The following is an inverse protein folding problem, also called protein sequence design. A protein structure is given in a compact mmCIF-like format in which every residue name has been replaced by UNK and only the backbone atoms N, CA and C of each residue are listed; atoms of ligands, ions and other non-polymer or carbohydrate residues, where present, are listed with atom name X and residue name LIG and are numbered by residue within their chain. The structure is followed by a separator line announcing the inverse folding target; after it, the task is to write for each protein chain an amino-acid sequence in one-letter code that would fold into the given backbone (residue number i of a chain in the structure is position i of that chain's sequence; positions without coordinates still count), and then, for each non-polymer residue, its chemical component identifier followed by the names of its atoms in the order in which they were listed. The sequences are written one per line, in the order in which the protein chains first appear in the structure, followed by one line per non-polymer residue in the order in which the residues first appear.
data_IF_816438643634
#
_entry.id   IF_816438643634
#
_cell.length_a   1.000
_cell.length_b   1.000
_cell.length_c   1.000
_cell.angle_alpha   90.00
_cell.angle_beta   90.00
_cell.angle_gamma   90.00
#
_symmetry.space_group_name_H-M   'P 1'
#
loop_
_entity.id
_entity.type
_entity.pdbx_description
1 polymer ?
#
# COMPACT_ATOMS: atom_id res chain seq x y z
N UNK A 1 -18.26 16.03 -8.69
CA UNK A 1 -18.20 16.71 -7.68
C UNK A 1 -16.93 16.12 -7.03
N UNK A 2 -16.87 14.51 -6.62
CA UNK A 2 -16.66 13.60 -5.66
C UNK A 2 -14.72 13.84 -6.56
N UNK A 3 -14.14 14.08 -7.71
CA UNK A 3 -12.89 14.54 -7.99
C UNK A 3 -12.02 15.79 -7.31
N UNK A 4 -12.81 15.98 -7.73
CA UNK A 4 -12.54 17.86 -6.95
C UNK A 4 -12.10 17.31 -5.42
N UNK A 5 -12.80 16.91 -4.67
CA UNK A 5 -12.90 16.66 -3.41
C UNK A 5 -11.23 15.50 -2.77
N UNK A 6 -11.13 14.45 -3.72
CA UNK A 6 -10.61 12.98 -3.99
C UNK A 6 -8.82 14.46 -4.11
N UNK A 7 -8.79 15.15 -4.94
CA UNK A 7 -7.99 16.05 -5.32
C UNK A 7 -7.39 17.12 -3.88
N UNK A 8 -8.72 17.31 -3.74
CA UNK A 8 -7.68 18.65 -2.10
C UNK A 8 -7.84 17.69 -1.25
N UNK A 9 -8.21 16.68 -1.30
CA UNK A 9 -7.72 15.82 0.13
C UNK A 9 -6.51 15.38 -0.21
N UNK A 10 -5.76 14.39 -1.10
CA UNK A 10 -4.60 14.22 -1.43
C UNK A 10 -3.72 15.37 -1.55
N UNK A 11 -4.03 16.78 -1.88
CA UNK A 11 -3.14 17.75 -1.89
C UNK A 11 -2.66 18.21 -0.39
N UNK A 12 -3.68 17.96 0.46
CA UNK A 12 -4.06 18.16 2.19
C UNK A 12 -3.46 17.23 2.87
N UNK A 13 -2.98 16.06 2.27
CA UNK A 13 -1.98 15.04 2.57
C UNK A 13 -0.57 15.28 2.40
N UNK A 14 -0.46 15.42 1.32
CA UNK A 14 0.88 16.02 0.66
C UNK A 14 1.64 17.00 0.77
N UNK A 15 0.91 18.13 1.91
CA UNK A 15 1.19 19.35 2.65
C UNK A 15 1.26 18.87 3.68
N UNK A 16 0.90 17.61 4.71
CA UNK A 16 1.10 17.22 6.06
C UNK A 16 2.24 16.09 5.44
N UNK A 17 2.35 15.59 4.79
CA UNK A 17 4.07 14.59 4.31
C UNK A 17 4.67 15.88 4.47
N UNK A 18 4.56 16.87 3.65
CA UNK A 18 6.15 17.58 3.59
C UNK A 18 6.43 18.26 4.87
N UNK A 19 5.17 18.89 5.21
CA UNK A 19 5.42 19.51 7.07
C UNK A 19 6.43 18.35 8.18
N UNK A 20 6.02 17.35 7.66
CA UNK A 20 6.20 16.36 8.67
C UNK A 20 7.89 15.63 8.75
N UNK A 21 8.26 15.61 7.30
CA UNK A 21 9.56 15.18 6.35
C UNK A 21 10.44 16.95 6.91
N UNK A 22 9.51 17.74 7.33
CA UNK A 22 10.35 19.10 7.34
C UNK A 22 11.02 18.73 8.78
N UNK A 23 9.62 19.17 9.82
CA UNK A 23 9.98 18.30 11.03
C UNK A 23 10.83 16.95 11.63
N UNK A 24 10.86 16.74 10.45
CA UNK A 24 11.82 15.44 10.96
C UNK A 24 13.53 15.92 10.83
N UNK A 25 13.75 16.77 10.03
CA UNK A 25 15.20 17.49 9.35
C UNK A 25 15.59 18.57 10.44
N UNK A 26 14.26 19.13 10.65
CA UNK A 26 14.44 20.13 11.70
C UNK A 26 14.55 19.75 12.68
N UNK A 27 14.35 18.54 13.46
CA UNK A 27 14.66 17.54 14.68
C UNK A 27 13.37 18.25 15.88
N UNK A 28 12.34 18.90 15.43
CA UNK A 28 11.03 19.25 15.77
C UNK A 28 10.39 17.98 16.34
N UNK A 29 10.88 17.44 17.36
CA UNK A 29 10.43 15.88 17.76
C UNK A 29 9.00 15.39 18.46
N UNK A 30 8.45 17.21 19.04
CA UNK A 30 7.05 17.43 19.45
C UNK A 30 5.63 17.16 18.58
N UNK A 31 6.44 18.29 17.33
CA UNK A 31 5.85 17.90 16.26
C UNK A 31 5.41 17.11 15.39
N UNK A 32 6.84 16.18 15.31
CA UNK A 32 6.61 15.21 14.51
C UNK A 32 5.87 14.19 14.78
N UNK A 33 5.98 13.70 16.26
CA UNK A 33 5.13 12.73 17.09
C UNK A 33 3.67 13.25 17.13
N UNK A 34 3.32 14.35 16.91
CA UNK A 34 1.51 15.18 16.54
C UNK A 34 1.15 14.57 15.02
N UNK A 35 2.05 15.05 14.81
CA UNK A 35 1.56 14.84 12.80
C UNK A 35 1.94 13.68 12.53
N UNK A 36 2.99 12.65 12.89
CA UNK A 36 2.54 11.14 12.71
C UNK A 36 1.51 10.31 12.74
N UNK A 37 0.38 9.98 13.75
CA UNK A 37 -0.92 9.37 13.35
C UNK A 37 -1.55 10.06 12.59
N UNK A 38 -1.88 11.38 12.41
CA UNK A 38 -2.67 11.92 11.39
C UNK A 38 -2.69 11.80 9.92
N UNK A 39 -1.10 11.27 9.59
CA UNK A 39 -1.18 10.97 8.39
C UNK A 39 -1.34 9.89 7.79
N UNK A 40 -1.53 8.81 7.86
CA UNK A 40 -2.56 7.61 7.32
C UNK A 40 -4.26 8.34 7.59
N UNK A 41 -4.48 8.49 8.38
CA UNK A 41 -6.25 9.29 8.86
C UNK A 41 -6.29 10.08 7.52
N UNK A 42 -5.39 11.02 7.55
CA UNK A 42 -5.59 12.04 6.03
C UNK A 42 -5.62 11.41 4.66
N UNK A 43 -4.68 10.51 4.66
CA UNK A 43 -5.07 9.77 3.48
C UNK A 43 -5.70 8.81 3.32
N UNK A 44 -6.50 8.54 4.25
CA UNK A 44 -7.74 7.47 4.42
C UNK A 44 -9.06 8.31 3.79
N UNK A 45 -8.97 9.70 4.67
CA UNK A 45 -10.23 10.39 4.80
C UNK A 45 -10.22 11.29 3.07
N UNK A 46 -8.82 11.18 2.57
CA UNK A 46 -8.93 11.76 1.10
C UNK A 46 -9.47 10.89 0.03
N UNK A 47 -9.62 9.55 0.00
CA UNK A 47 -9.85 8.76 -0.73
C UNK A 47 -10.94 7.90 -0.64
N UNK A 48 -11.58 8.38 0.93
CA UNK A 48 -12.22 7.74 1.39
C UNK A 48 -13.81 7.25 0.47
N UNK A 49 -14.26 8.18 -0.32
CA UNK A 49 -15.65 8.52 -0.99
C UNK A 49 -15.51 7.02 -2.82
N UNK A 50 -14.41 6.80 -2.63
CA UNK A 50 -13.47 6.03 -4.03
C UNK A 50 -12.94 4.72 -3.38
N UNK A 51 -12.45 4.81 -2.13
CA UNK A 51 -11.63 3.34 -2.02
C UNK A 51 -12.25 2.67 -1.58
N UNK A 52 -12.14 1.18 -1.78
CA UNK A 52 -12.92 -0.02 -1.47
C UNK A 52 -12.09 -0.22 -0.56
N UNK A 53 -13.35 -1.03 0.82
CA UNK A 53 -12.95 -1.34 2.41
C UNK A 53 -11.60 -1.66 2.57
N UNK A 54 -11.13 -2.85 1.64
CA UNK A 54 -9.63 -3.14 1.83
C UNK A 54 -8.45 -1.86 2.22
N UNK A 55 -8.70 -1.09 1.03
CA UNK A 55 -7.65 -0.25 0.66
C UNK A 55 -7.79 0.86 2.24
N UNK A 56 -8.89 1.21 2.54
CA UNK A 56 -9.15 1.74 3.81
C UNK A 56 -8.68 1.32 5.14
N UNK A 57 -9.21 -0.14 4.85
CA UNK A 57 -8.62 -0.70 5.67
C UNK A 57 -7.13 -1.16 6.11
N UNK A 58 -6.17 -1.04 4.75
CA UNK A 58 -5.09 -1.38 4.39
C UNK A 58 -4.30 0.24 5.07
N UNK A 59 -4.97 1.48 5.13
CA UNK A 59 -4.20 2.52 5.45
C UNK A 59 -4.18 2.43 6.68
N UNK A 60 -5.63 2.13 7.44
CA UNK A 60 -5.73 2.36 9.02
C UNK A 60 -4.79 1.21 9.78
N UNK A 61 -4.79 0.10 9.32
CA UNK A 61 -3.91 -0.59 9.67
C UNK A 61 -2.25 -0.51 9.36
N UNK A 62 -2.11 0.40 8.52
CA UNK A 62 -1.06 1.31 8.63
C UNK A 62 -0.81 2.44 9.60
N UNK A 63 -1.56 3.06 10.12
CA UNK A 63 -1.68 4.12 11.11
C UNK A 63 -1.41 3.39 12.45
N UNK A 64 -2.31 2.30 12.68
CA UNK A 64 -2.24 1.42 13.98
C UNK A 64 -0.36 0.67 14.29
N UNK A 65 0.01 0.60 12.86
CA UNK A 65 1.85 0.34 12.81
C UNK A 65 2.76 1.94 13.23
N UNK A 66 2.38 2.50 12.22
CA UNK A 66 2.97 3.79 12.75
C UNK A 66 2.86 4.12 14.17
N UNK A 67 1.71 4.16 14.88
CA UNK A 67 1.67 4.54 16.13
C UNK A 67 2.12 3.95 17.06
N UNK A 68 2.28 2.58 17.03
CA UNK A 68 2.73 1.39 17.77
C UNK A 68 4.05 1.71 17.61
N UNK A 69 4.50 1.44 16.59
CA UNK A 69 5.94 2.07 16.60
C UNK A 69 6.93 3.14 17.34
N UNK A 70 6.13 4.24 17.44
CA UNK A 70 6.34 5.73 18.18
C UNK A 70 6.24 5.38 19.67
N UNK A 71 5.85 3.87 20.49
CA UNK A 71 6.26 3.92 21.91
C UNK A 71 7.42 3.13 22.42
N UNK A 72 7.56 2.44 21.01
CA UNK A 72 9.28 1.64 20.99
C UNK A 72 9.13 0.22 22.00
N UNK A 73 10.17 -0.25 22.34
CA UNK A 73 9.84 -1.54 23.69
C UNK A 73 8.73 -3.00 22.98
N UNK A 74 8.46 -3.32 23.70
CA UNK A 74 7.35 -4.36 23.25
C UNK A 74 6.03 -3.56 22.06
N UNK A 75 5.88 -2.54 22.07
CA UNK A 75 4.93 -1.92 20.99
C UNK A 75 5.50 -2.45 20.07
N UNK A 76 6.98 -2.52 19.33
CA UNK A 76 7.37 -2.59 18.67
C UNK A 76 6.63 -3.94 17.57
N UNK A 77 6.42 -4.71 18.23
CA UNK A 77 5.71 -6.00 17.56
C UNK A 77 4.08 -5.97 17.80
N UNK A 78 3.65 -5.03 18.21
CA UNK A 78 2.11 -4.58 17.52
C UNK A 78 2.11 -3.89 16.35
N UNK A 79 3.54 -2.64 16.40
CA UNK A 79 3.20 -2.15 15.29
C UNK A 79 3.54 -2.64 14.17
N UNK A 80 4.40 -3.82 14.00
CA UNK A 80 4.82 -4.35 13.34
C UNK A 80 3.52 -5.84 12.63
N UNK A 81 2.19 -6.14 14.03
CA UNK A 81 1.57 -6.87 13.51
C UNK A 81 0.39 -5.80 12.42
N UNK A 82 0.35 -4.48 13.00
CA UNK A 82 -0.65 -3.39 12.20
C UNK A 82 0.10 -3.19 10.93
N UNK A 83 1.10 -3.38 10.26
CA UNK A 83 1.69 -3.37 9.18
C UNK A 83 1.48 -4.73 8.66
N UNK A 84 1.51 -5.73 9.44
CA UNK A 84 0.91 -6.71 8.45
C UNK A 84 -0.44 -7.08 8.13
N UNK A 85 -1.08 -6.51 9.12
CA UNK A 85 -2.61 -6.50 8.77
C UNK A 85 -2.66 -5.38 7.58
N UNK A 86 -1.74 -4.71 7.07
CA UNK A 86 -1.91 -3.93 6.21
C UNK A 86 -1.84 -4.43 4.78
N UNK A 87 -0.20 -5.26 4.89
CA UNK A 87 -0.06 -6.62 3.94
C UNK A 87 -0.92 -6.99 3.38
N UNK A 88 -1.39 -7.60 4.13
CA UNK A 88 -3.02 -9.12 3.69
C UNK A 88 -4.09 -8.15 3.16
N UNK A 89 -4.15 -6.91 3.69
CA UNK A 89 -5.06 -6.05 2.82
C UNK A 89 -4.70 -5.62 1.50
N UNK A 90 -3.63 -4.94 1.68
CA UNK A 90 -3.44 -4.52 0.03
C UNK A 90 -3.36 -5.94 -1.02
N UNK A 91 -2.21 -7.01 -0.72
CA UNK A 91 -2.47 -8.19 -1.41
C UNK A 91 -3.40 -8.74 -1.72
N UNK A 92 -4.52 -8.85 -0.98
CA UNK A 92 -6.40 -9.50 -1.29
C UNK A 92 -6.47 -8.88 -2.08
N UNK A 93 -6.59 -7.04 -2.18
CA UNK A 93 -7.20 -6.33 -2.48
C UNK A 93 -6.62 -6.26 -4.16
N UNK A 94 -4.90 -6.76 -4.41
CA UNK A 94 -4.44 -7.05 -5.80
C UNK A 94 -4.94 -8.21 -6.33
N UNK A 95 -4.91 -8.91 -5.60
CA UNK A 95 -5.14 -10.40 -5.86
C UNK A 95 -6.52 -10.41 -6.34
N UNK A 96 -7.73 -10.11 -5.60
CA UNK A 96 -9.06 -10.35 -6.10
C UNK A 96 -9.47 -9.07 -7.57
N UNK A 97 -8.24 -7.94 -7.75
CA UNK A 97 -8.64 -7.01 -8.69
C UNK A 97 -7.78 -7.89 -10.15
N UNK A 98 -7.75 -9.05 -9.79
CA UNK A 98 -7.35 -9.83 -10.68
C UNK A 98 -5.52 -9.92 -11.31
N UNK A 99 -4.47 -9.04 -10.72
CA UNK A 99 -3.14 -9.32 -10.55
C UNK A 99 -2.61 -10.06 -10.78
N UNK A 100 -2.81 -11.43 -10.55
CA UNK A 100 -2.33 -13.11 -10.91
C UNK A 100 -2.95 -13.44 -11.85
N UNK A 101 -3.76 -13.45 -12.33
CA UNK A 101 -5.08 -13.55 -13.57
C UNK A 101 -4.75 -13.24 -14.70
N UNK A 102 -4.37 -11.94 -14.70
CA UNK A 102 -4.95 -11.17 -16.56
C UNK A 102 -2.99 -11.38 -17.50
N UNK A 103 -2.97 -12.24 -18.72
CA UNK A 103 -1.92 -12.06 -18.69
C UNK A 103 -1.20 -10.68 -19.53
N UNK A 104 -2.25 -10.40 -19.49
CA UNK A 104 -1.95 -8.82 -20.02
C UNK A 104 -1.65 -7.68 -19.28
N UNK A 105 -2.33 -8.01 -18.06
CA UNK A 105 -2.02 -7.19 -17.01
C UNK A 105 -0.31 -7.28 -15.76
N UNK A 106 0.32 -8.16 -16.17
CA UNK A 106 1.33 -8.91 -15.83
C UNK A 106 1.22 -10.06 -14.87
N UNK A 107 0.71 -10.66 -14.80
CA UNK A 107 -0.16 -11.79 -14.24
C UNK A 107 0.71 -12.96 -15.04
N UNK A 108 1.08 -13.03 -16.61
CA UNK A 108 1.99 -14.19 -17.23
C UNK A 108 3.45 -14.23 -16.54
N UNK A 109 4.62 -14.11 -17.43
CA UNK A 109 5.73 -13.83 -17.29
C UNK A 109 6.34 -12.83 -16.29
N UNK A 110 5.73 -11.99 -16.83
CA UNK A 110 6.21 -10.42 -15.76
C UNK A 110 5.57 -10.66 -14.20
N UNK A 111 4.42 -10.83 -13.63
CA UNK A 111 4.43 -11.64 -12.73
C UNK A 111 4.84 -12.04 -11.92
N UNK A 112 5.42 -14.11 -12.31
CA UNK A 112 6.33 -15.02 -11.93
C UNK A 112 7.82 -14.39 -11.77
N UNK A 113 8.06 -13.42 -12.55
CA UNK A 113 9.40 -12.35 -12.47
C UNK A 113 9.68 -11.58 -11.23
N UNK A 114 8.57 -10.98 -11.24
CA UNK A 114 8.61 -10.43 -10.07
C UNK A 114 8.40 -10.72 -8.59
N UNK A 115 7.00 -12.02 -8.67
CA UNK A 115 7.76 -12.78 -7.41
C UNK A 115 8.87 -13.46 -7.53
N UNK A 116 9.66 -13.98 -8.17
CA UNK A 116 11.00 -14.88 -8.02
C UNK A 116 11.88 -13.69 -7.76
N UNK A 117 11.85 -12.89 -8.41
CA UNK A 117 12.74 -11.59 -7.88
C UNK A 117 12.46 -11.29 -6.48
N UNK A 118 11.12 -10.57 -6.09
CA UNK A 118 11.42 -10.27 -4.92
C UNK A 118 11.45 -11.56 -3.80
N UNK A 119 11.30 -12.81 -4.05
CA UNK A 119 11.43 -13.87 -3.42
C UNK A 119 13.09 -14.08 -2.90
N UNK A 120 13.74 -13.95 -4.33
CA UNK A 120 15.18 -13.66 -3.81
C UNK A 120 15.70 -12.71 -2.99
N UNK A 121 14.76 -11.48 -3.24
CA UNK A 121 15.46 -10.22 -2.29
C UNK A 121 15.42 -10.76 -1.39
N UNK A 122 14.10 -10.78 -0.92
CA UNK A 122 14.07 -11.77 0.63
C UNK A 122 14.81 -12.78 1.43
N UNK A 123 15.09 -13.35 0.71
CA UNK A 123 16.02 -14.39 0.96
C UNK A 123 17.12 -14.21 1.25
N UNK A 124 17.62 -13.27 0.01
CA UNK A 124 19.04 -12.46 0.54
C UNK A 124 18.95 -11.73 1.94
N UNK A 125 17.84 -11.13 1.88
CA UNK A 125 17.98 -9.74 2.76
C UNK A 125 17.75 -10.82 4.30
N UNK A 126 16.81 -11.44 4.19
CA UNK A 126 17.12 -12.49 5.56
C UNK A 126 18.12 -12.93 6.10
N UNK A 127 18.78 -13.96 5.43
CA UNK A 127 20.05 -14.49 5.10
C UNK A 127 20.89 -13.64 5.48
N UNK A 128 21.20 -12.24 5.36
CA UNK A 128 22.23 -11.08 5.85
C UNK A 128 21.92 -10.52 7.22
N UNK A 129 21.04 -10.25 7.68
CA UNK A 129 20.50 -9.72 8.74
C UNK A 129 20.40 -10.78 9.73
N UNK A 130 19.93 -12.00 9.49
CA UNK A 130 20.12 -13.32 10.47
C UNK A 130 20.83 -13.01 11.46
N UNK A 131 21.83 -13.56 11.47
CA UNK A 131 23.29 -13.07 12.30
C UNK A 131 22.84 -12.38 13.31
N UNK A 132 22.91 -10.94 13.11
CA UNK A 132 22.84 -9.44 13.80
C UNK A 132 21.49 -9.68 14.26
N UNK A 133 20.53 -9.75 14.02
CA UNK A 133 19.10 -9.36 14.67
C UNK A 133 19.19 -10.46 16.04
N UNK A 134 18.45 -9.56 16.85
CA UNK A 134 18.10 -10.23 18.45
C UNK A 134 17.21 -11.43 17.92
N UNK A 135 17.30 -12.59 18.95
CA UNK A 135 16.92 -13.70 18.85
C UNK A 135 15.67 -13.52 19.02
N UNK A 136 15.11 -13.21 19.70
CA UNK A 136 12.96 -12.47 20.09
C UNK A 136 12.67 -12.17 18.25
N UNK A 137 13.29 -11.30 17.88
CA UNK A 137 13.04 -10.91 16.41
C UNK A 137 13.41 -11.53 15.32
N UNK A 138 13.91 -12.63 15.26
CA UNK A 138 14.60 -13.19 13.86
C UNK A 138 13.49 -13.99 13.02
N UNK A 139 12.50 -14.58 13.91
CA UNK A 139 10.98 -15.35 13.41
C UNK A 139 10.11 -14.16 13.10
N UNK A 140 9.65 -13.14 13.96
CA UNK A 140 8.95 -12.47 13.69
C UNK A 140 9.17 -11.48 12.22
N UNK A 141 10.62 -10.85 12.44
CA UNK A 141 11.22 -10.14 11.09
C UNK A 141 10.99 -10.95 9.85
N UNK A 142 11.36 -12.17 10.12
CA UNK A 142 11.11 -12.99 8.89
C UNK A 142 10.21 -13.60 8.10
N UNK A 143 9.01 -13.53 8.97
CA UNK A 143 7.45 -13.70 8.63
C UNK A 143 6.54 -12.56 8.26
N UNK A 144 6.85 -11.20 8.66
CA UNK A 144 6.80 -10.44 8.44
C UNK A 144 7.19 -9.76 7.16
N UNK A 145 8.60 -9.65 6.76
CA UNK A 145 9.39 -9.18 5.70
C UNK A 145 8.99 -10.37 4.72
N UNK A 146 8.79 -11.62 4.46
CA UNK A 146 8.05 -12.21 4.09
C UNK A 146 6.78 -11.87 3.13
N UNK A 147 5.77 -11.35 4.16
CA UNK A 147 4.40 -10.85 3.82
C UNK A 147 4.51 -9.44 3.14
N UNK A 148 5.97 -9.16 3.38
CA UNK A 148 6.59 -7.25 3.16
C UNK A 148 6.51 -7.63 1.51
N UNK A 149 7.38 -8.98 1.11
CA UNK A 149 8.03 -9.06 0.08
C UNK A 149 6.87 -9.65 -1.23
N UNK A 150 5.62 -10.59 -0.47
CA UNK A 150 4.80 -10.87 -1.53
C UNK A 150 3.78 -9.73 -1.54
N UNK A 151 3.37 -9.06 -0.57
CA UNK A 151 2.59 -7.41 -1.05
C UNK A 151 3.24 -6.58 -2.01
N UNK A 152 4.69 -6.48 -2.20
CA UNK A 152 5.52 -5.49 -3.14
C UNK A 152 5.33 -6.15 -4.49
N UNK A 153 5.26 -7.92 -4.45
CA UNK A 153 5.75 -8.34 -5.48
C UNK A 153 3.89 -8.46 -6.23
N UNK A 154 2.94 -8.32 -5.25
CA UNK A 154 1.33 -8.45 -5.55
C UNK A 154 1.56 -7.12 -6.47
N UNK A 155 2.03 -6.13 -5.78
CA UNK A 155 1.59 -4.48 -6.06
C UNK A 155 2.08 -4.20 -7.70
N UNK A 156 3.31 -4.89 -7.90
CA UNK A 156 4.23 -5.28 -9.34
C UNK A 156 3.55 -5.70 -10.49
N UNK A 157 2.37 -6.62 -9.84
CA UNK A 157 1.82 -7.43 -10.84
C UNK A 157 0.54 -6.85 -10.98
N UNK A 158 0.08 -6.19 -9.88
CA UNK A 158 -1.00 -5.11 -10.09
C UNK A 158 -0.86 -3.89 -11.28
N UNK A 159 0.40 -2.96 -11.38
CA UNK A 159 0.84 -2.14 -12.39
C UNK A 159 1.94 -1.48 -11.90
N UNK A 160 2.31 -0.79 -12.97
CA UNK A 160 3.88 -0.01 -12.55
C UNK A 160 3.69 1.07 -11.41
N UNK A 161 2.62 1.98 -11.16
CA UNK A 161 2.26 3.17 -9.91
C UNK A 161 2.47 2.08 -8.37
N UNK A 162 1.48 1.05 -8.46
CA UNK A 162 1.70 -0.05 -7.23
C UNK A 162 2.21 -0.54 -7.03
N UNK A 163 3.44 -0.91 -7.93
CA UNK A 163 4.44 -1.72 -8.00
C UNK A 163 5.44 -0.40 -7.38
N UNK A 164 5.65 0.78 -7.80
CA UNK A 164 6.61 1.73 -7.24
C UNK A 164 6.29 1.73 -6.19
N UNK A 165 5.06 1.94 -5.48
CA UNK A 165 4.51 1.98 -4.25
C UNK A 165 5.34 0.86 -3.08
N UNK A 166 4.85 -0.21 -3.71
CA UNK A 166 5.21 -1.36 -3.01
C UNK A 166 6.95 -1.69 -2.71
N UNK A 167 7.76 -1.10 -3.74
CA UNK A 167 8.92 -0.90 -3.70
C UNK A 167 9.71 -0.28 -3.12
N UNK A 168 8.82 0.99 -2.48
CA UNK A 168 9.57 1.90 -2.02
C UNK A 168 9.29 1.36 -0.50
N UNK A 169 7.72 0.98 -0.03
CA UNK A 169 7.71 0.45 1.40
C UNK A 169 8.27 -0.35 1.34
N UNK A 170 8.70 -1.32 0.65
CA UNK A 170 10.11 -2.64 1.15
C UNK A 170 11.02 -1.64 1.40
N UNK A 171 11.36 -0.88 0.45
CA UNK A 171 12.91 -0.02 0.93
C UNK A 171 12.78 0.88 1.72
N UNK A 172 11.50 1.14 2.77
CA UNK A 172 11.62 1.69 3.68
C UNK A 172 11.80 0.63 5.35
N UNK A 173 10.88 -0.33 5.10
CA UNK A 173 11.00 -1.36 5.62
C UNK A 173 12.33 -2.12 6.14
N UNK A 174 13.15 -2.11 4.97
CA UNK A 174 14.60 -2.73 4.51
C UNK A 174 15.52 -2.09 5.46
N UNK A 175 15.45 -0.37 5.62
CA UNK A 175 16.06 0.57 6.29
C UNK A 175 15.85 0.34 7.70
N UNK A 176 14.63 0.15 8.30
CA UNK A 176 14.15 -0.23 9.41
C UNK A 176 15.19 -1.95 10.17
N UNK A 177 15.03 -2.44 9.14
CA UNK A 177 15.52 -3.91 9.79
C UNK A 177 16.98 -4.13 9.59
N UNK A 178 18.09 -2.88 8.69
CA UNK A 178 18.94 -2.39 9.12
C UNK A 178 19.45 -1.84 10.04
N UNK A 179 18.97 -0.99 10.82
CA UNK A 179 18.52 -0.52 12.05
C UNK A 179 18.36 -1.92 13.32
N UNK A 180 17.71 -2.71 13.07
CA UNK A 180 17.07 -3.35 14.26
C UNK A 180 18.56 -4.28 14.20
N UNK A 181 19.36 -4.63 12.92
CA UNK A 181 20.53 -5.19 13.11
C UNK A 181 21.85 -4.67 13.29
N UNK A 182 21.94 -3.18 13.82
CA UNK A 182 22.67 -2.48 14.15
C UNK A 182 23.69 -1.91 13.37
N UNK A 183 23.16 -2.21 11.57
CA UNK A 183 24.54 -2.20 11.22
C UNK A 183 24.14 -0.32 10.71
N UNK A 184 25.45 0.24 10.24
CA UNK A 184 25.63 1.69 9.68
C UNK A 184 24.27 1.94 8.84
N UNK A 185 23.76 3.14 9.68
CA UNK A 185 22.77 3.46 9.44
C UNK A 185 23.16 4.84 7.91
N UNK A 186 22.26 5.23 7.45
CA UNK A 186 22.49 6.33 6.29
C UNK A 186 22.28 7.53 7.36
N UNK A 187 22.84 8.92 7.05
CA UNK A 187 22.48 10.24 6.74
C UNK A 187 21.33 10.51 7.08
N UNK A 188 20.38 10.87 7.98
CA UNK A 188 19.15 11.44 8.61
C UNK A 188 18.20 9.99 8.13
N UNK A 189 18.76 8.76 8.70
CA UNK A 189 17.73 7.53 8.35
C UNK A 189 16.46 7.93 8.36
N UNK A 190 16.00 8.64 9.74
CA UNK A 190 14.59 8.93 9.66
C UNK A 190 14.17 9.16 8.57
N UNK A 191 14.11 10.43 8.42
CA UNK A 191 13.85 11.01 6.91
C UNK A 191 13.69 10.00 5.75
N UNK A 192 14.56 8.80 5.73
CA UNK A 192 14.53 8.29 4.41
C UNK A 192 13.39 7.27 4.54
N UNK A 193 13.57 6.55 5.75
CA UNK A 193 12.81 5.89 6.02
C UNK A 193 11.32 6.42 5.39
N UNK A 194 10.76 7.17 6.34
CA UNK A 194 9.24 8.54 6.08
C UNK A 194 9.68 8.80 4.70
N UNK A 195 9.82 9.22 4.15
CA UNK A 195 10.07 9.53 2.72
C UNK A 195 9.69 8.68 1.67
N UNK A 196 10.16 7.48 1.91
CA UNK A 196 9.99 5.92 1.04
C UNK A 196 8.96 5.62 1.31
N UNK A 197 8.60 5.63 2.74
CA UNK A 197 7.14 5.35 3.41
C UNK A 197 6.09 6.16 3.00
N UNK A 198 5.67 7.22 2.73
CA UNK A 198 4.91 7.89 2.69
C UNK A 198 4.80 8.15 1.03
N UNK A 199 5.87 7.82 0.08
CA UNK A 199 5.74 7.94 -1.29
C UNK A 199 4.70 6.78 -1.70
N UNK A 200 5.98 5.50 -0.87
CA UNK A 200 4.98 4.32 -1.25
C UNK A 200 3.60 3.99 -0.85
N UNK A 201 3.18 4.79 -0.01
CA UNK A 201 1.85 4.34 0.73
C UNK A 201 1.22 5.56 -0.15
N UNK A 202 1.27 6.44 -0.91
CA UNK A 202 0.95 7.51 -1.67
C UNK A 202 0.30 6.58 -3.32
N UNK A 203 1.62 5.89 -3.48
CA UNK A 203 1.62 5.73 -4.99
C UNK A 203 0.53 4.06 -4.58
N UNK A 204 0.77 3.40 -3.56
CA UNK A 204 0.27 1.89 -3.90
C UNK A 204 -1.30 2.84 -3.51
N UNK A 205 -1.88 3.70 -3.32
CA UNK A 205 -3.10 3.99 -2.85
C UNK A 205 -3.56 4.60 -4.17
N UNK A 206 -2.69 5.77 -4.60
CA UNK A 206 -3.60 6.36 -5.73
C UNK A 206 -2.89 5.64 -7.01
N UNK A 207 -2.71 4.04 -7.31
CA UNK A 207 -2.41 3.13 -7.77
C UNK A 207 -3.81 2.36 -8.09
N UNK A 208 -3.64 2.05 -7.20
CA UNK A 208 -5.23 0.91 -6.52
C UNK A 208 -6.71 1.88 -6.82
N UNK A 209 -6.56 2.86 -6.76
CA UNK A 209 -7.74 3.60 -6.97
C UNK A 209 -8.16 3.79 -8.77
N UNK A 210 -7.01 3.74 -9.23
CA UNK A 210 -6.89 4.41 -10.95
C UNK A 210 -7.43 3.15 -11.44
N UNK A 211 -6.90 2.01 -10.97
CA UNK A 211 -7.48 0.16 -11.31
C UNK A 211 -8.92 -0.20 -11.06
N UNK A 212 -9.19 0.69 -9.99
CA UNK A 212 -10.92 0.70 -9.55
C UNK A 212 -11.54 0.92 -10.79
N UNK A 213 -11.29 2.23 -11.22
CA UNK A 213 -11.91 3.43 -11.92
C UNK A 213 -11.86 2.45 -13.56
N UNK A 214 -10.70 2.09 -13.51
CA UNK A 214 -10.55 1.22 -15.01
C UNK A 214 -11.74 -0.26 -15.27
N UNK A 215 -11.08 -0.26 -13.94
CA UNK A 215 -12.64 -1.98 -14.17
C UNK A 215 -13.72 -1.73 -14.11
N UNK A 216 -14.79 -0.44 -13.58
CA UNK A 216 -15.67 0.13 -13.45
C UNK A 216 -16.23 0.60 -14.94
N UNK A 217 -15.00 1.09 -15.80
CA UNK A 217 -15.39 1.86 -17.25
C UNK A 217 -15.59 0.40 -18.20
N UNK A 218 -14.35 -0.45 -17.82
CA UNK A 218 -15.03 -1.68 -18.66
C UNK A 218 -15.81 -2.52 -18.56
N UNK A 219 -16.99 -2.41 -17.87
CA UNK A 219 -17.88 -3.26 -17.50
C UNK A 219 -18.60 -2.87 -18.94
N UNK A 220 -19.35 -4.46 -19.62
CA UNK A 220 -19.99 -3.26 -20.92
C UNK A 220 -21.41 -3.05 -20.38
N UNK A 221 -21.39 -1.94 -20.68
CA UNK A 221 -22.70 -1.31 -20.84
C UNK A 221 -23.77 -2.63 -21.45
N UNK A 222 -25.04 -2.79 -20.63
CA UNK A 222 -25.76 -3.30 -21.49
C UNK A 222 -26.47 -1.89 -22.04
N UNK A 223 -25.87 -2.03 -23.38
CA UNK A 223 -26.57 -1.27 -24.09
C UNK A 223 -28.26 -2.15 -24.43
N UNK A 224 -29.34 -1.75 -24.52
CA UNK A 224 -30.28 -1.94 -24.92
C UNK A 224 -30.46 -2.01 -26.31
N UNK A 225 -30.68 -3.66 -26.60
CA UNK A 225 -30.63 -4.45 -28.50
C UNK A 225 -31.34 -3.19 -28.38
N UNK A 226 -31.44 -2.72 -29.69
CA UNK A 226 -32.57 -1.62 -30.45
C UNK A 226 -33.03 -2.34 -31.36
N UNK A 227 -32.69 -3.88 -31.47
CA UNK A 227 -33.88 -4.58 -32.69
C UNK A 227 -34.74 -5.74 -31.69
N UNK A 228 -35.08 -5.21 -30.02
CA UNK A 228 -35.92 -5.81 -29.80
C UNK A 228 -36.76 -5.44 -30.25
N UNK A 229 -38.16 -6.99 -31.01
CA UNK A 229 -39.33 -5.94 -31.45
C UNK A 229 -40.44 -5.74 -30.43
N UNK A 230 -41.09 -4.23 -30.93
CA UNK A 230 -41.95 -3.66 -30.54
C UNK A 230 -43.18 -4.55 -30.44
N UNK A 231 -43.49 -5.40 -29.18
CA UNK A 231 -44.65 -6.12 -29.29
C UNK A 231 -45.94 -4.98 -29.04
N UNK A 232 -46.15 -4.50 -30.28
CA UNK A 232 -47.35 -3.58 -31.02
C UNK A 232 -48.49 -4.29 -29.82
N UNK A 233 -49.91 -3.68 -29.33
CA UNK A 233 -50.78 -4.41 -29.12
C UNK A 233 -51.70 -4.74 -30.14
N UNK A 234 -52.02 -6.26 -29.99
CA UNK A 234 -53.10 -6.95 -30.76
C UNK A 234 -54.37 -6.37 -30.46
N UNK A 235 -55.12 -5.99 -31.46
CA UNK A 235 -56.61 -5.21 -31.59
C UNK A 235 -57.24 -6.42 -31.45
N UNK A 236 -58.11 -6.56 -30.74
CA UNK A 236 -58.89 -7.83 -30.81
C UNK A 236 -60.14 -7.21 -31.57
N UNK A 237 -60.63 -8.15 -32.95
CA UNK A 237 -61.48 -8.07 -33.13
C UNK A 237 -62.96 -8.51 -32.68
N UNK A 238 -63.97 -7.57 -32.84
CA UNK A 238 -65.35 -8.22 -32.15
C UNK A 238 -66.25 -9.11 -32.72
#
# INVERSE_FOLDING_TARGET
MNDLRTRRGLLGYLLLCALYLLFTLLGLHLAKNVAKPLLMPALALAVWPRAPRLLIGAVLASCLGDTMLMFGGSWFLVGMGGFAAAHVCYITLFVRGGALRTPNAGGGTRGRLALGGYALVWAVLITLLWPDLAAGLRIPVACYSLLLAGMAATSMAAGARTGLGGGLFLLSDSLIATGLAHWPQLPAADFCIMLTYLAGQYLLVTGALGRTAEAGNSAPGLTADPTAPSLAPQSSPA
#
